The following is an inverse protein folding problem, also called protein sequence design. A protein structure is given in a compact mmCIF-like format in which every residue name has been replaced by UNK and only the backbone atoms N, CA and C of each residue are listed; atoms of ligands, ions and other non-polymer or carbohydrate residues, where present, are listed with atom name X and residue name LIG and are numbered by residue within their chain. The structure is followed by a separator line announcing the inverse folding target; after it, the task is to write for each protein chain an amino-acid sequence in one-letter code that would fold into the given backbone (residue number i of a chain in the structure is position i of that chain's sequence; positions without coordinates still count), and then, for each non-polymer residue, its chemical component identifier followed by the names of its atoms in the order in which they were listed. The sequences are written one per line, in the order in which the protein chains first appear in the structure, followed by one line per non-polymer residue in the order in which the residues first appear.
data_IF_568164125012
#
_entry.id   IF_568164125012
#
_cell.length_a   1.000
_cell.length_b   1.000
_cell.length_c   1.000
_cell.angle_alpha   90.00
_cell.angle_beta   90.00
_cell.angle_gamma   90.00
#
_symmetry.space_group_name_H-M   'P 1'
#
loop_
_entity.id
_entity.type
_entity.pdbx_description
1 polymer ?
#
# COMPACT_ATOMS: atom_id res chain seq x y z
N UNK A 1 -3.07 -0.43 -21.14
CA UNK A 1 -1.83 -1.03 -20.28
C UNK A 1 -2.39 -0.79 -18.89
N UNK A 2 -2.42 -2.05 -18.01
CA UNK A 2 -2.23 -1.20 -16.29
C UNK A 2 -0.84 -1.78 -15.69
N UNK A 3 -0.69 -1.14 -14.58
CA UNK A 3 0.36 -0.92 -13.87
C UNK A 3 -0.14 -1.35 -12.42
N UNK A 4 1.11 -2.53 -12.39
CA UNK A 4 0.96 -3.04 -10.88
C UNK A 4 1.23 -1.85 -9.61
N UNK A 5 0.57 -2.20 -9.10
CA UNK A 5 1.44 -1.20 -7.15
C UNK A 5 1.03 -2.29 -5.91
N UNK A 6 2.15 -2.07 -5.24
CA UNK A 6 2.21 -2.80 -4.18
C UNK A 6 1.93 -1.97 -2.83
N UNK A 7 0.97 -2.38 -2.20
CA UNK A 7 0.45 -1.45 -0.78
C UNK A 7 1.18 -2.47 0.68
N UNK A 8 1.50 -1.24 1.20
CA UNK A 8 2.31 -1.30 2.49
C UNK A 8 2.30 -1.09 3.69
N UNK A 9 1.69 -1.97 4.85
CA UNK A 9 1.38 -0.59 6.48
C UNK A 9 3.04 -0.73 6.87
N UNK A 10 3.38 1.03 7.56
CA UNK A 10 4.19 0.66 8.09
C UNK A 10 3.46 0.81 9.35
N UNK A 11 4.67 -0.17 10.79
CA UNK A 11 4.79 0.10 12.07
C UNK A 11 5.05 1.26 12.73
N UNK A 12 4.87 1.41 14.10
CA UNK A 12 5.80 2.70 14.96
C UNK A 12 7.34 2.16 14.72
N UNK A 13 7.45 0.67 15.46
CA UNK A 13 8.77 0.66 15.35
C UNK A 13 9.55 0.43 13.62
N UNK A 14 9.18 0.56 12.70
CA UNK A 14 9.28 1.13 11.32
C UNK A 14 9.69 -0.31 10.65
N UNK A 15 8.67 -1.31 11.12
CA UNK A 15 8.87 -2.35 9.92
C UNK A 15 7.74 -1.96 9.37
N UNK A 16 7.46 -3.20 8.12
CA UNK A 16 6.98 -2.98 7.11
C UNK A 16 6.23 -4.42 7.11
N UNK A 17 4.59 -3.90 6.55
CA UNK A 17 3.68 -5.29 6.55
C UNK A 17 3.10 -5.33 5.15
N UNK A 18 3.14 -6.04 4.18
CA UNK A 18 2.56 -6.01 2.93
C UNK A 18 1.04 -6.42 2.70
N UNK A 19 0.86 -5.36 2.53
CA UNK A 19 -0.91 -5.37 2.20
C UNK A 19 -1.82 -6.16 1.01
N UNK A 20 -0.69 -6.44 0.37
CA UNK A 20 -1.40 -6.53 -0.88
C UNK A 20 -0.60 -5.97 -2.27
N UNK A 21 -1.34 -5.98 -3.75
CA UNK A 21 -1.28 -5.32 -4.74
C UNK A 21 -2.78 -5.29 -5.17
N UNK A 22 -2.80 -4.06 -6.68
CA UNK A 22 -3.63 -3.74 -7.02
C UNK A 22 -2.97 -3.34 -8.65
N UNK A 23 -4.11 -3.50 -9.66
CA UNK A 23 -3.68 -2.52 -11.12
C UNK A 23 -4.61 -1.33 -11.21
N UNK A 24 -3.76 -0.59 -11.01
CA UNK A 24 -4.00 0.69 -11.78
C UNK A 24 -4.15 1.04 -13.14
N UNK A 25 -5.37 1.73 -13.82
CA UNK A 25 -5.06 2.05 -15.31
C UNK A 25 -5.31 3.34 -15.78
N UNK A 26 -4.47 4.10 -16.10
CA UNK A 26 -4.60 5.58 -16.19
C UNK A 26 -5.17 6.44 -14.95
N UNK A 27 -6.34 7.91 -15.11
CA UNK A 27 -7.09 7.90 -14.11
C UNK A 27 -8.03 7.61 -13.56
N UNK A 28 -8.32 5.93 -13.84
CA UNK A 28 -9.61 4.95 -13.06
C UNK A 28 -9.62 5.16 -11.48
N UNK A 29 -10.66 5.39 -11.38
CA UNK A 29 -10.63 5.04 -9.94
C UNK A 29 -10.49 3.71 -9.47
N UNK A 30 -9.75 3.02 -8.64
CA UNK A 30 -9.80 1.73 -8.03
C UNK A 30 -10.39 1.55 -6.80
N UNK A 31 -11.35 0.76 -6.24
CA UNK A 31 -12.20 0.75 -4.96
C UNK A 31 -11.54 -1.12 -4.67
N UNK A 32 -10.80 -1.41 -3.55
CA UNK A 32 -10.26 -2.84 -2.89
C UNK A 32 -9.83 -3.14 -1.40
N UNK A 33 -10.35 -4.35 -1.89
CA UNK A 33 -9.92 -4.95 -0.03
C UNK A 33 -9.03 -5.11 -0.05
N UNK A 34 -7.99 -4.39 0.88
CA UNK A 34 -6.58 -5.21 0.88
C UNK A 34 -6.15 -5.72 2.27
N UNK A 35 -6.02 -6.85 2.83
CA UNK A 35 -5.42 -7.56 3.98
C UNK A 35 -4.15 -7.44 4.28
N UNK A 36 -3.44 -7.32 5.34
CA UNK A 36 -2.29 -7.32 5.84
C UNK A 36 -2.53 -7.91 7.44
N UNK A 37 -1.32 -8.68 7.94
CA UNK A 37 -1.86 -9.30 9.07
C UNK A 37 -1.24 -8.38 9.94
N UNK A 38 -2.09 -7.22 10.35
CA UNK A 38 -1.46 -6.02 11.21
C UNK A 38 -2.55 -5.70 11.91
N UNK A 39 -2.57 -5.56 13.36
CA UNK A 39 -3.50 -4.19 13.75
C UNK A 39 -3.40 -3.48 13.71
N UNK A 40 -4.96 -2.67 13.41
CA UNK A 40 -5.33 -1.08 13.22
C UNK A 40 -4.25 -0.07 13.93
N UNK A 41 -4.43 -0.20 15.13
CA UNK A 41 -3.28 0.48 16.65
C UNK A 41 -1.64 0.29 16.12
N UNK A 42 -1.64 -0.77 15.47
CA UNK A 42 -0.15 -0.80 15.36
C UNK A 42 0.58 -0.27 14.10
N UNK A 43 -0.56 0.06 12.88
CA UNK A 43 -0.18 0.58 11.71
C UNK A 43 -0.23 2.54 11.51
N UNK A 44 0.64 2.80 11.67
CA UNK A 44 0.61 4.56 11.10
C UNK A 44 1.04 4.99 10.13
N UNK A 45 1.47 4.38 9.00
CA UNK A 45 1.21 4.80 7.62
C UNK A 45 0.83 3.90 6.84
N UNK A 46 0.19 4.11 5.64
CA UNK A 46 0.24 3.30 4.19
C UNK A 46 0.73 4.48 3.35
N UNK A 47 1.67 2.72 2.80
CA UNK A 47 2.95 3.37 1.21
C UNK A 47 2.50 2.86 -0.14
N UNK A 48 1.66 3.18 -1.21
CA UNK A 48 1.64 2.80 -2.17
C UNK A 48 3.03 2.61 -3.13
N UNK A 49 3.73 1.86 -3.83
CA UNK A 49 4.59 1.37 -4.50
C UNK A 49 4.45 0.96 -5.79
N UNK A 50 5.34 1.00 -6.67
CA UNK A 50 5.38 0.40 -8.14
C UNK A 50 6.05 -1.10 -7.51
N UNK A 51 5.86 -1.93 -8.63
CA UNK A 51 6.31 -2.97 -8.71
C UNK A 51 7.99 -3.01 -8.59
N UNK A 52 8.59 -1.47 -9.11
CA UNK A 52 10.41 -1.55 -8.96
C UNK A 52 10.39 -0.66 -7.61
N UNK A 53 9.58 -1.01 -6.93
CA UNK A 53 9.62 -0.03 -5.10
C UNK A 53 9.70 1.10 -5.06
N UNK A 54 9.73 1.86 -6.29
CA UNK A 54 9.21 3.50 -6.26
C UNK A 54 7.82 3.60 -5.59
N UNK A 55 7.98 4.65 -4.44
CA UNK A 55 6.82 5.26 -3.45
C UNK A 55 6.38 6.05 -4.63
N UNK A 56 4.93 5.70 -4.75
CA UNK A 56 4.27 6.84 -5.50
C UNK A 56 2.83 7.59 -4.65
N UNK A 57 2.85 7.17 -3.24
CA UNK A 57 1.82 7.35 -2.40
C UNK A 57 2.23 6.97 -0.59
N UNK A 58 1.97 8.23 0.13
CA UNK A 58 2.32 7.93 1.05
C UNK A 58 1.15 8.34 2.05
N UNK A 59 0.28 7.90 2.91
CA UNK A 59 -0.12 8.56 3.84
C UNK A 59 0.21 8.04 5.22
N UNK A 60 -0.24 8.86 6.02
CA UNK A 60 -0.40 8.56 7.71
C UNK A 60 -1.83 8.33 8.50
N UNK A 61 -1.56 7.57 8.93
CA UNK A 61 -3.11 6.31 9.52
C UNK A 61 -3.64 7.34 11.13
#
# INVERSE_FOLDING_TARGET
DGRTHVVTFRRADGTTVAAGTFIGVGDKTVTCDLNAALLREDAVALTVSTRGGRTVLQAEL
#
